data_IF_690839387113
#
_entry.id   IF_690839387113
#
_cell.length_a   1.000
_cell.length_b   1.000
_cell.length_c   1.000
_cell.angle_alpha   90.00
_cell.angle_beta   90.00
_cell.angle_gamma   90.00
#
_symmetry.space_group_name_H-M   'P 1'
#
loop_
_entity.id
_entity.type
_entity.pdbx_description
1 polymer ?
#
# COMPACT_ATOMS: atom_id res chain seq x y z
N UNK A 1 16.32 9.98 -4.22
CA UNK A 1 16.23 8.41 -3.99
C UNK A 1 16.25 7.68 -2.83
N UNK A 2 16.02 6.91 -2.84
CA UNK A 2 16.03 5.86 -1.35
C UNK A 2 17.33 5.54 -0.99
N UNK A 3 17.50 5.91 0.21
CA UNK A 3 18.92 5.12 0.72
C UNK A 3 20.04 4.80 -0.53
N UNK A 4 20.35 5.91 -0.93
CA UNK A 4 22.00 6.17 -1.47
C UNK A 4 22.54 6.07 -0.32
N UNK A 5 23.64 4.69 0.13
CA UNK A 5 24.65 4.42 1.11
C UNK A 5 25.39 3.63 0.26
N UNK A 6 26.54 4.74 0.14
CA UNK A 6 27.86 3.83 -0.44
C UNK A 6 28.21 2.63 0.03
N UNK A 7 28.38 2.30 1.40
CA UNK A 7 28.33 0.77 1.65
C UNK A 7 27.57 0.06 1.08
N UNK A 8 26.20 -0.04 0.87
CA UNK A 8 25.35 -1.21 0.68
C UNK A 8 24.45 -0.98 -0.84
N UNK A 9 24.61 -0.69 -1.83
CA UNK A 9 23.81 -0.84 -3.31
C UNK A 9 23.25 -2.09 -3.55
N UNK A 10 21.85 -2.62 -2.94
CA UNK A 10 21.13 -2.71 -3.45
C UNK A 10 21.06 -3.67 -4.74
N UNK A 11 20.84 -2.73 -5.40
CA UNK A 11 21.45 -3.34 -6.88
C UNK A 11 21.87 -4.31 -7.48
N UNK A 12 22.72 -4.69 -6.37
CA UNK A 12 24.15 -5.59 -6.54
C UNK A 12 23.87 -6.68 -5.81
N UNK A 13 22.70 -7.14 -5.26
CA UNK A 13 22.12 -8.17 -4.48
C UNK A 13 22.20 -9.45 -5.01
N UNK A 14 22.23 -10.58 -5.19
CA UNK A 14 21.68 -11.64 -5.70
C UNK A 14 20.07 -11.98 -6.11
N UNK A 15 19.22 -11.67 -4.95
CA UNK A 15 18.62 -11.61 -4.84
C UNK A 15 17.59 -9.96 -5.21
N UNK A 16 18.08 -9.07 -5.75
CA UNK A 16 17.66 -7.78 -6.27
C UNK A 16 16.51 -8.03 -6.90
N UNK A 17 16.84 -9.14 -8.22
CA UNK A 17 15.45 -9.51 -8.88
C UNK A 17 14.20 -9.52 -8.52
N UNK A 18 13.63 -9.95 -7.48
CA UNK A 18 12.81 -9.93 -7.14
C UNK A 18 12.16 -8.82 -5.97
N UNK A 19 12.61 -7.63 -6.23
CA UNK A 19 11.88 -6.10 -5.45
C UNK A 19 11.60 -5.72 -6.95
N UNK A 20 10.14 -4.45 -6.23
CA UNK A 20 9.08 -3.75 -7.76
C UNK A 20 10.00 -3.01 -8.33
N UNK A 21 11.24 -2.42 -7.34
CA UNK A 21 12.07 -2.10 -8.43
C UNK A 21 13.22 -2.48 -9.58
N UNK A 22 13.28 -3.79 -9.70
CA UNK A 22 14.06 -4.86 -10.53
C UNK A 22 12.78 -4.72 -11.67
N UNK A 23 11.66 -5.10 -11.50
CA UNK A 23 10.49 -5.75 -12.06
C UNK A 23 9.87 -5.22 -11.67
N UNK A 24 8.63 -4.42 -12.34
CA UNK A 24 7.12 -3.57 -11.66
C UNK A 24 6.08 -4.79 -11.25
N UNK A 25 6.67 -6.08 -12.04
CA UNK A 25 5.36 -7.58 -11.96
C UNK A 25 5.41 -7.78 -10.77
N UNK A 26 6.42 -7.71 -9.83
CA UNK A 26 7.17 -7.85 -8.63
C UNK A 26 6.28 -6.73 -7.47
N UNK A 27 6.01 -5.78 -7.85
CA UNK A 27 5.06 -5.10 -6.95
C UNK A 27 3.84 -5.78 -6.33
N UNK A 28 3.94 -5.76 -4.88
CA UNK A 28 2.51 -6.35 -3.96
C UNK A 28 1.43 -5.73 -3.80
N UNK A 29 0.21 -6.08 -4.93
CA UNK A 29 -0.47 -5.38 -5.41
C UNK A 29 -1.79 -5.45 -4.12
N UNK A 30 -1.79 -4.46 -2.73
CA UNK A 30 -2.28 -4.38 -1.72
C UNK A 30 -3.79 -4.31 -1.55
N UNK A 31 -4.37 -3.55 -2.78
CA UNK A 31 -5.56 -3.77 -2.72
C UNK A 31 -6.13 -4.99 -3.37
N UNK A 32 -5.66 -6.04 -4.04
CA UNK A 32 -5.94 -7.17 -4.78
C UNK A 32 -5.91 -8.33 -3.69
N UNK A 33 -5.20 -8.00 -2.20
CA UNK A 33 -5.06 -8.74 -1.49
C UNK A 33 -5.87 -8.48 0.13
N UNK A 34 -6.04 -7.34 0.12
CA UNK A 34 -7.00 -6.64 1.11
C UNK A 34 -8.11 -5.69 1.10
N UNK A 35 -8.98 -6.84 1.00
CA UNK A 35 -10.09 -6.15 0.89
C UNK A 35 -10.83 -5.49 1.55
N UNK A 36 -10.87 -3.87 1.48
CA UNK A 36 -11.53 -2.95 2.68
C UNK A 36 -12.43 -2.44 2.62
N UNK A 37 -13.67 -3.46 1.90
CA UNK A 37 -15.31 -3.53 1.94
C UNK A 37 -15.19 -4.39 3.27
N UNK A 38 -16.17 -4.13 3.79
CA UNK A 38 -16.84 -4.53 4.46
C UNK A 38 -17.76 -5.67 4.57
N UNK A 39 -17.53 -6.84 4.64
CA UNK A 39 -18.19 -8.22 4.38
C UNK A 39 -19.69 -8.28 5.70
N UNK A 40 -20.80 -7.92 5.72
CA UNK A 40 -21.48 -8.36 6.35
C UNK A 40 -22.65 -9.12 6.04
N UNK A 41 -22.91 -10.16 6.90
CA UNK A 41 -23.78 -11.16 6.91
C UNK A 41 -25.09 -10.57 7.19
N UNK A 42 -26.34 -11.14 6.40
CA UNK A 42 -27.42 -10.46 6.08
C UNK A 42 -28.43 -9.75 7.91
N UNK A 43 -27.95 -10.78 8.19
CA UNK A 43 -28.74 -10.32 10.25
C UNK A 43 -27.81 -9.63 10.98
N UNK A 44 -26.41 -8.99 10.67
CA UNK A 44 -25.33 -8.31 11.42
C UNK A 44 -25.84 -6.78 11.65
N UNK A 45 -26.09 -6.49 12.47
CA UNK A 45 -26.41 -4.70 12.92
C UNK A 45 -24.89 -4.21 12.98
N UNK A 46 -24.87 -3.31 12.78
CA UNK A 46 -23.41 -2.59 12.53
C UNK A 46 -23.73 -0.82 13.05
N UNK A 47 -22.58 -0.18 13.43
CA UNK A 47 -22.80 1.53 13.76
C UNK A 47 -22.20 2.12 12.77
N UNK A 48 -22.81 2.64 11.81
CA UNK A 48 -22.18 3.98 11.25
C UNK A 48 -21.85 5.25 11.90
N UNK A 49 -20.16 5.43 11.50
CA UNK A 49 -20.04 6.29 12.24
C UNK A 49 -19.61 7.61 10.98
N UNK A 50 -20.09 9.06 11.06
CA UNK A 50 -19.66 9.74 10.47
C UNK A 50 -18.30 10.04 10.74
N UNK A 51 -16.79 9.80 9.77
CA UNK A 51 -15.67 9.99 9.80
C UNK A 51 -15.54 11.36 9.04
N UNK A 52 -16.04 12.50 9.48
CA UNK A 52 -16.29 14.00 8.79
C UNK A 52 -14.78 14.66 8.03
N UNK A 53 -14.77 15.16 7.54
CA UNK A 53 -14.07 15.01 6.25
C UNK A 53 -12.70 16.00 6.89
N UNK A 54 -11.63 14.77 7.14
CA UNK A 54 -10.53 15.68 7.52
C UNK A 54 -9.83 16.85 6.60
N UNK A 55 -10.05 17.91 7.31
CA UNK A 55 -9.60 19.07 6.67
C UNK A 55 -7.90 19.04 5.99
N UNK A 56 -7.72 18.44 4.70
CA UNK A 56 -6.74 18.95 4.03
C UNK A 56 -7.04 19.41 2.96
N UNK A 57 -6.60 20.89 2.80
CA UNK A 57 -6.49 21.83 1.66
C UNK A 57 -6.85 21.48 0.05
N UNK A 58 -8.39 21.44 -0.58
CA UNK A 58 -8.21 21.61 -1.63
C UNK A 58 -7.95 23.02 -2.12
N UNK A 59 -6.83 23.45 -3.09
CA UNK A 59 -6.48 24.60 -3.26
C UNK A 59 -7.05 24.36 -4.62
N UNK A 60 -7.53 25.25 -5.00
CA UNK A 60 -8.29 25.92 -6.74
C UNK A 60 -7.72 25.76 -7.09
#
# INVERSE_FOLDING_TARGET
VPFLSDKYDITKHPNYKYLSDANPKNAFDIEKFLSTKLKLKPEEEFEVFDAGAAAGSESA
#
